data_IF_447938670770
#
_entry.id   IF_447938670770
#
_cell.length_a   1.000
_cell.length_b   1.000
_cell.length_c   1.000
_cell.angle_alpha   90.00
_cell.angle_beta   90.00
_cell.angle_gamma   90.00
#
_symmetry.space_group_name_H-M   'P 1'
#
loop_
_entity.id
_entity.type
_entity.pdbx_description
1 polymer ?
#
# COMPACT_ATOMS: atom_id res chain seq x y z
N UNK A 1 -31.20 -0.82 23.24
CA UNK A 1 -30.50 -0.58 22.17
C UNK A 1 -29.34 -1.00 21.90
N UNK A 2 -29.01 -2.62 21.20
CA UNK A 2 -27.27 -2.48 21.12
C UNK A 2 -26.01 -1.46 20.39
N UNK A 3 -25.26 -1.47 21.12
CA UNK A 3 -24.26 -0.66 20.30
C UNK A 3 -23.70 -1.16 19.48
N UNK A 4 -23.24 -1.25 18.15
CA UNK A 4 -22.82 -1.76 17.03
C UNK A 4 -21.44 -1.41 16.95
N UNK A 5 -20.60 -2.29 17.73
CA UNK A 5 -18.86 -1.65 17.40
C UNK A 5 -18.19 -2.92 16.58
N UNK A 6 -18.21 -2.03 15.28
CA UNK A 6 -17.86 -2.68 14.26
C UNK A 6 -16.15 -2.93 14.51
N UNK A 7 -15.83 -3.56 14.68
CA UNK A 7 -14.66 -4.25 14.31
C UNK A 7 -13.82 -4.01 13.40
N UNK A 8 -12.88 -2.93 12.98
CA UNK A 8 -12.10 -2.72 12.05
C UNK A 8 -11.09 -3.96 11.98
N UNK A 9 -10.57 -4.35 10.49
CA UNK A 9 -9.60 -5.60 9.68
C UNK A 9 -9.03 -6.47 10.65
N UNK A 10 -9.25 -7.40 9.62
CA UNK A 10 -8.44 -8.46 9.42
C UNK A 10 -7.10 -7.96 8.98
N UNK A 11 -5.92 -7.58 9.84
CA UNK A 11 -4.76 -7.39 9.99
C UNK A 11 -3.61 -8.63 9.37
N UNK A 12 -4.03 -9.73 8.03
CA UNK A 12 -4.39 -10.90 8.22
C UNK A 12 -1.93 -11.15 8.13
N UNK A 13 -1.96 -11.99 8.63
CA UNK A 13 -0.46 -12.81 7.96
C UNK A 13 0.84 -12.08 8.21
N UNK A 14 0.84 -12.54 9.23
CA UNK A 14 2.64 -12.68 9.32
C UNK A 14 3.20 -13.71 8.72
N UNK A 15 3.95 -13.42 7.27
CA UNK A 15 5.37 -14.02 6.88
C UNK A 15 5.86 -13.25 6.26
N UNK A 16 7.25 -13.75 6.25
CA UNK A 16 8.64 -12.90 4.89
C UNK A 16 8.93 -11.57 5.19
N UNK A 17 10.22 -11.55 5.51
CA UNK A 17 11.07 -10.54 5.15
C UNK A 17 11.42 -10.09 3.93
N UNK A 18 9.72 -10.17 3.01
CA UNK A 18 9.67 -9.25 1.77
C UNK A 18 10.87 -8.22 1.83
N UNK A 19 11.66 -7.44 0.92
CA UNK A 19 12.12 -6.51 1.26
C UNK A 19 11.23 -5.42 0.64
N UNK A 20 10.93 -4.17 1.51
CA UNK A 20 10.17 -3.49 1.53
C UNK A 20 10.50 -2.56 0.34
N UNK A 21 10.04 -2.03 -0.69
CA UNK A 21 10.21 -1.05 -1.38
C UNK A 21 9.44 0.13 -1.41
N UNK A 22 10.26 1.10 -1.28
CA UNK A 22 9.88 2.63 -1.49
C UNK A 22 9.45 2.95 -2.83
N UNK A 23 7.53 3.18 -2.18
CA UNK A 23 7.04 3.81 -3.45
C UNK A 23 6.75 5.14 -3.59
N UNK A 24 6.33 5.90 -4.25
CA UNK A 24 5.60 7.40 -4.47
C UNK A 24 3.93 7.36 -4.89
N UNK A 25 2.80 7.75 -3.54
CA UNK A 25 2.11 7.61 -3.91
C UNK A 25 1.42 8.86 -4.85
N UNK A 26 0.84 8.61 -6.28
CA UNK A 26 0.27 9.57 -7.05
C UNK A 26 -1.15 9.92 -6.90
N UNK A 27 -1.65 9.57 -5.97
CA UNK A 27 -3.11 9.75 -5.48
C UNK A 27 -3.46 9.16 -4.07
N UNK A 28 -3.99 10.23 -3.12
CA UNK A 28 -4.53 10.20 -1.38
C UNK A 28 -5.03 8.74 -1.35
N UNK A 29 -4.98 8.37 -0.25
CA UNK A 29 -4.92 6.71 0.02
C UNK A 29 -4.34 6.14 1.65
N UNK A 30 -4.99 5.73 2.20
CA UNK A 30 -4.36 5.35 3.59
C UNK A 30 -4.04 4.08 3.94
N UNK A 31 -2.21 4.65 4.03
CA UNK A 31 -1.32 3.13 4.22
C UNK A 31 -1.68 3.35 5.86
N UNK A 32 -1.78 1.28 6.34
CA UNK A 32 -1.29 1.19 7.69
C UNK A 32 -2.54 2.03 8.46
N UNK A 33 -3.76 2.18 8.24
CA UNK A 33 -4.80 3.44 8.85
C UNK A 33 -3.87 5.07 9.27
N UNK A 34 -3.14 5.26 8.24
CA UNK A 34 -2.20 6.48 8.12
C UNK A 34 -2.72 7.06 6.85
N UNK A 35 -3.40 8.26 6.56
CA UNK A 35 -3.77 9.03 5.61
C UNK A 35 -2.49 9.39 4.64
N UNK A 36 -2.31 8.96 3.66
CA UNK A 36 -0.64 9.45 2.69
C UNK A 36 -1.34 10.29 1.54
N UNK A 37 -0.88 11.68 1.58
CA UNK A 37 -0.76 12.37 0.33
C UNK A 37 -0.20 11.91 -0.49
N UNK A 38 -0.60 12.18 -1.73
CA UNK A 38 -0.04 12.33 -3.33
C UNK A 38 1.29 12.87 -3.18
N UNK A 39 2.80 11.89 -3.80
CA UNK A 39 3.81 12.43 -3.06
C UNK A 39 3.96 11.97 -2.25
N UNK A 40 3.65 11.86 -1.26
CA UNK A 40 4.06 10.94 -0.06
C UNK A 40 4.65 9.33 -0.45
N UNK A 41 5.95 8.94 -0.17
CA UNK A 41 6.51 7.90 -0.27
C UNK A 41 6.11 6.65 1.03
N UNK A 42 6.28 5.50 0.57
CA UNK A 42 5.40 4.85 1.72
C UNK A 42 6.27 3.58 1.38
N UNK A 43 6.62 2.51 2.20
CA UNK A 43 7.68 1.34 2.24
C UNK A 43 6.29 -0.16 2.61
N UNK A 44 6.14 -0.55 0.79
CA UNK A 44 5.29 -1.58 0.52
C UNK A 44 5.87 -2.79 0.56
N UNK A 45 4.97 -4.11 0.15
CA UNK A 45 5.38 -5.08 0.18
C UNK A 45 5.50 -4.76 -1.76
N UNK A 46 5.92 -5.63 -2.35
CA UNK A 46 6.09 -5.52 -4.14
C UNK A 46 4.54 -5.99 -4.51
N UNK A 47 4.06 -6.85 -3.65
CA UNK A 47 2.72 -7.96 -3.91
C UNK A 47 1.82 -6.43 -3.87
N UNK A 48 2.03 -5.74 -2.73
CA UNK A 48 1.34 -4.26 -2.41
C UNK A 48 1.25 -3.21 -3.54
N UNK A 49 2.44 -2.87 -3.57
CA UNK A 49 3.08 -2.26 -4.92
C UNK A 49 2.14 -2.80 -5.68
N UNK A 50 2.23 -4.40 -6.65
CA UNK A 50 1.60 -4.14 -7.90
C UNK A 50 0.12 -3.93 -7.94
N UNK A 51 -0.50 -4.38 -6.48
CA UNK A 51 -2.09 -4.01 -6.44
C UNK A 51 -1.59 -2.40 -6.27
N UNK A 52 -0.99 -1.71 -5.51
CA UNK A 52 -1.65 -0.07 -5.92
C UNK A 52 -1.05 0.48 -6.90
N UNK A 53 -0.22 -0.18 -7.77
CA UNK A 53 -0.16 0.33 -9.40
C UNK A 53 -0.90 0.10 -10.32
N UNK A 54 -1.75 -1.19 -10.01
CA UNK A 54 -3.60 -2.05 -10.78
C UNK A 54 -4.20 -0.72 -10.34
N UNK A 55 -4.27 -0.32 -9.03
CA UNK A 55 -5.49 1.10 -8.43
C UNK A 55 -5.25 2.05 -8.86
N UNK A 56 -3.27 2.73 -9.55
CA UNK A 56 -3.03 4.00 -10.12
C UNK A 56 -2.95 4.42 -9.19
N UNK A 57 -2.78 3.94 -7.95
CA UNK A 57 -2.70 4.47 -6.70
C UNK A 57 -0.95 5.45 -6.36
N UNK A 58 -0.04 4.17 -7.22
CA UNK A 58 1.53 4.36 -7.01
C UNK A 58 1.64 4.55 -8.69
N UNK A 59 2.71 5.54 -8.72
CA UNK A 59 3.02 5.74 -10.18
C UNK A 59 3.85 4.13 -10.92
N UNK A 60 3.31 3.48 -11.92
CA UNK A 60 4.26 2.34 -12.50
C UNK A 60 5.57 2.85 -12.78
N UNK A 61 6.70 2.98 -12.10
CA UNK A 61 7.83 3.11 -12.14
C UNK A 61 8.61 2.23 -13.02
N UNK A 62 9.01 2.39 -14.24
CA UNK A 62 9.14 1.93 -15.60
C UNK A 62 11.05 1.18 -15.25
N UNK A 63 11.21 0.95 -13.92
CA UNK A 63 12.51 0.10 -13.90
C UNK A 63 12.80 -1.23 -14.04
N UNK A 64 11.29 -1.68 -14.51
CA UNK A 64 11.89 -3.28 -15.47
C UNK A 64 12.19 -3.07 -16.83
N UNK A 65 12.79 -2.15 -17.43
CA UNK A 65 13.36 -2.08 -18.88
C UNK A 65 14.98 -2.79 -19.20
N UNK A 66 15.41 -3.73 -18.38
CA UNK A 66 16.92 -4.36 -18.18
C UNK A 66 16.60 -5.49 -18.86
N UNK A 67 16.57 -5.24 -20.07
CA UNK A 67 17.39 -6.41 -21.25
C UNK A 67 17.38 -6.04 -22.74
#
# INVERSE_FOLDING_TARGET
>A
MSGRKQEAAPAGGEKEKAKREEVELVADHEHGGKPCKAGSKISVLPHQKAWLQQLGKVAKTAEEGGK
#
